data_IF_670412810567
#
_entry.id   IF_670412810567
#
_cell.length_a   1.000
_cell.length_b   1.000
_cell.length_c   1.000
_cell.angle_alpha   90.00
_cell.angle_beta   90.00
_cell.angle_gamma   90.00
#
_symmetry.space_group_name_H-M   'P 1'
#
loop_
_entity.id
_entity.type
_entity.pdbx_description
1 polymer ?
#
# COMPACT_ATOMS: atom_id res chain seq x y z
N UNK A 1 -15.49 -1.45 -11.98
CA UNK A 1 -14.39 -2.93 -11.61
C UNK A 1 -13.04 -2.18 -10.49
N UNK A 2 -13.27 -2.81 -9.41
CA UNK A 2 -12.21 -2.39 -8.42
C UNK A 2 -10.83 -3.03 -8.72
N UNK A 3 -9.78 -2.56 -8.60
CA UNK A 3 -8.32 -3.21 -8.84
C UNK A 3 -8.02 -3.59 -7.39
N UNK A 4 -7.61 -4.70 -7.68
CA UNK A 4 -7.26 -5.51 -6.25
C UNK A 4 -5.93 -4.90 -5.83
N UNK A 5 -4.92 -4.42 -6.98
CA UNK A 5 -3.43 -4.33 -6.50
C UNK A 5 -3.40 -2.33 -6.89
N UNK A 6 -2.28 -1.76 -5.87
CA UNK A 6 -2.70 -0.35 -5.71
C UNK A 6 -1.13 -0.45 -6.36
N UNK A 7 -0.95 0.71 -7.42
CA UNK A 7 0.56 1.03 -7.75
C UNK A 7 1.09 1.99 -6.73
N UNK A 8 2.25 2.30 -6.54
CA UNK A 8 3.03 3.06 -5.61
C UNK A 8 2.34 4.77 -5.69
N UNK A 9 1.44 5.27 -6.90
CA UNK A 9 1.25 6.48 -6.60
C UNK A 9 -0.27 6.01 -6.68
N UNK A 10 -0.57 5.30 -6.70
CA UNK A 10 -2.45 4.85 -6.64
C UNK A 10 -2.50 4.70 -5.34
N UNK A 11 -1.42 4.06 -4.33
CA UNK A 11 -1.29 3.75 -3.06
C UNK A 11 -1.36 5.28 -2.13
N UNK A 12 -0.38 5.85 -2.78
CA UNK A 12 -0.45 7.31 -1.92
C UNK A 12 -1.61 8.35 -2.05
N UNK A 13 -2.62 8.18 -3.52
CA UNK A 13 -3.28 8.70 -3.40
C UNK A 13 -4.73 8.04 -2.80
N UNK A 14 -4.47 6.90 -2.79
CA UNK A 14 -5.35 6.19 -2.14
C UNK A 14 -5.40 6.67 -0.51
N UNK A 15 -4.13 6.82 0.03
CA UNK A 15 -4.27 7.24 1.57
C UNK A 15 -4.06 8.37 1.72
N UNK A 16 -3.57 9.29 0.70
CA UNK A 16 -3.49 10.88 0.95
C UNK A 16 -2.61 11.21 1.49
N UNK A 17 -1.32 10.39 1.46
CA UNK A 17 0.21 10.56 1.37
C UNK A 17 1.03 10.82 0.53
N UNK A 18 2.54 11.27 1.05
CA UNK A 18 3.43 11.43 -0.10
C UNK A 18 4.00 10.59 -0.54
N UNK A 19 4.59 10.58 -1.62
CA UNK A 19 5.33 9.25 -2.38
C UNK A 19 6.65 8.71 -1.45
N UNK A 20 7.48 9.83 -0.62
CA UNK A 20 8.41 9.26 0.38
C UNK A 20 7.92 8.25 1.28
N UNK A 21 6.57 8.84 2.17
CA UNK A 21 6.34 8.28 2.86
C UNK A 21 5.61 6.90 2.82
N UNK A 22 5.24 7.25 1.54
CA UNK A 22 4.24 5.67 0.84
C UNK A 22 5.45 4.73 0.39
N UNK A 23 6.36 5.16 -0.13
CA UNK A 23 8.12 3.91 -0.08
C UNK A 23 8.26 3.63 0.68
N UNK A 24 7.93 4.04 1.58
CA UNK A 24 8.63 3.86 3.16
C UNK A 24 7.23 2.59 3.67
N UNK A 25 6.56 2.84 3.77
CA UNK A 25 5.59 2.04 3.82
C UNK A 25 4.96 0.61 2.80
N UNK A 26 5.39 0.75 2.36
CA UNK A 26 5.60 -0.37 0.81
C UNK A 26 6.88 -1.12 1.42
N UNK A 27 7.89 -0.49 1.24
CA UNK A 27 9.47 -0.82 1.53
C UNK A 27 9.61 -1.90 3.00
N UNK A 28 8.48 -1.41 3.97
CA UNK A 28 8.30 -2.59 5.32
C UNK A 28 7.90 -3.41 5.04
N UNK A 29 8.53 -4.76 5.14
CA UNK A 29 7.84 -6.11 5.10
C UNK A 29 7.11 -6.30 6.15
N UNK A 30 7.10 -6.17 7.38
CA UNK A 30 5.96 -5.95 8.42
C UNK A 30 4.86 -5.73 8.07
N UNK A 31 4.70 -4.51 6.91
CA UNK A 31 2.98 -4.32 6.67
C UNK A 31 1.81 -5.30 6.27
N UNK A 32 2.22 -6.22 5.60
CA UNK A 32 1.54 -7.56 5.27
C UNK A 32 0.73 -7.05 3.94
N UNK A 33 1.05 -6.40 3.08
CA UNK A 33 0.06 -5.66 2.57
C UNK A 33 1.24 -5.67 0.93
N UNK A 34 2.07 -5.46 0.77
CA UNK A 34 3.31 -5.31 -0.08
C UNK A 34 3.57 -6.69 -1.07
N UNK A 35 3.50 -6.33 -2.21
CA UNK A 35 3.39 -7.20 -3.03
C UNK A 35 4.46 -6.52 -4.27
N UNK A 36 5.63 -7.90 -4.45
CA UNK A 36 6.30 -7.47 -5.43
C UNK A 36 6.28 -8.40 -6.87
N UNK A 37 6.24 -7.38 -8.09
CA UNK A 37 5.57 -8.14 -9.24
C UNK A 37 6.95 -7.77 -10.13
N UNK A 38 7.91 -8.66 -10.10
CA UNK A 38 9.20 -7.98 -11.38
C UNK A 38 9.86 -7.01 -10.65
N UNK A 39 9.79 -5.62 -11.23
CA UNK A 39 11.06 -4.49 -10.42
C UNK A 39 9.74 -3.81 -9.81
N UNK A 40 8.50 -4.06 -9.81
CA UNK A 40 7.86 -3.38 -9.05
C UNK A 40 6.86 -3.34 -7.91
N UNK A 41 6.81 -2.61 -6.87
CA UNK A 41 5.96 -3.17 -5.39
C UNK A 41 4.39 -2.69 -5.76
N UNK A 42 3.63 -3.09 -5.42
CA UNK A 42 2.24 -2.49 -4.98
C UNK A 42 1.76 -3.07 -4.02
N UNK A 43 0.44 -2.82 -3.71
CA UNK A 43 0.02 -2.80 -2.33
C UNK A 43 -1.53 -3.57 -2.58
N UNK A 44 -1.74 -4.79 -2.28
CA UNK A 44 -2.85 -5.42 -2.13
C UNK A 44 -4.16 -4.70 -1.30
N UNK A 45 -5.00 -4.02 -1.98
CA UNK A 45 -5.77 -3.04 -2.29
C UNK A 45 -6.57 -3.58 -0.44
N UNK A 46 -7.39 -4.68 -0.19
CA UNK A 46 -8.08 -5.24 0.79
C UNK A 46 -7.07 -5.55 1.97
N UNK A 47 -5.85 -5.18 1.86
CA UNK A 47 -5.05 -5.50 3.33
C UNK A 47 -4.53 -4.55 3.50
N UNK A 48 -4.49 -3.54 2.83
CA UNK A 48 -4.32 -1.81 2.84
C UNK A 48 -5.64 -1.93 3.87
N UNK A 49 -6.56 -1.89 3.56
CA UNK A 49 -8.12 -1.40 4.20
C UNK A 49 -7.79 -1.95 5.64
N UNK A 50 -7.65 -3.52 5.45
CA UNK A 50 -7.65 -4.12 6.85
C UNK A 50 -6.53 -3.70 7.83
N UNK A 51 -5.32 -3.08 6.94
CA UNK A 51 -4.01 -2.19 7.92
C UNK A 51 -4.64 -1.20 8.49
N UNK A 52 -5.33 -0.22 8.18
CA UNK A 52 -5.65 1.36 8.18
C UNK A 52 -6.68 1.16 9.12
N UNK A 53 -7.63 -0.20 9.15
CA UNK A 53 -8.44 -0.43 10.75
C UNK A 53 -7.62 -0.76 11.72
N UNK A 54 -6.26 -1.13 11.52
CA UNK A 54 -5.65 -1.34 13.06
C UNK A 54 -4.57 -0.31 13.16
N UNK A 55 -4.69 0.98 12.60
CA UNK A 55 -4.06 1.93 12.70
C UNK A 55 -5.42 2.65 13.52
N UNK A 56 -6.65 2.87 14.04
CA UNK A 56 -7.30 3.58 14.60
C UNK A 56 -7.02 3.44 16.09
N UNK A 57 -6.95 4.74 16.89
CA UNK A 57 -6.80 5.10 17.94
C UNK A 57 -7.27 4.99 19.08
#
# INVERSE_FOLDING_TARGET
>A
MTKALLSVTEFCDYLGIGQTKARELLADPKNGFTIRIGNRLYAHKSKVDEWLLNQIL
#
